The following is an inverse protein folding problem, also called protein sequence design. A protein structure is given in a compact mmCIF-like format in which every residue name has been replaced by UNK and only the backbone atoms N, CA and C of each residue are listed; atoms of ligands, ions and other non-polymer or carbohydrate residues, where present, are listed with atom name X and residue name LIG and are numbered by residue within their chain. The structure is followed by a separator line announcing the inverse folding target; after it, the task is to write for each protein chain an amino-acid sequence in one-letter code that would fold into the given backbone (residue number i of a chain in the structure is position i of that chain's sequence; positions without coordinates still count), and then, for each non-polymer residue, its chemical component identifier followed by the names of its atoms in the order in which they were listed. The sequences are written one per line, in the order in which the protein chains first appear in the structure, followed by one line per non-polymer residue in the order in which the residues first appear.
data_IF_094599170008
#
_entry.id   IF_094599170008
#
_cell.length_a   1.000
_cell.length_b   1.000
_cell.length_c   1.000
_cell.angle_alpha   90.00
_cell.angle_beta   90.00
_cell.angle_gamma   90.00
#
_symmetry.space_group_name_H-M   'P 1'
#
loop_
_entity.id
_entity.type
_entity.pdbx_description
1 polymer ?
#
# COMPACT_ATOMS: atom_id res chain seq x y z
N UNK A 1 -10.59 -50.99 -9.59
CA UNK A 1 -10.23 -49.44 -9.43
C UNK A 1 -11.40 -48.92 -8.62
N UNK A 2 -11.61 -49.01 -6.92
CA UNK A 2 -11.62 -47.92 -6.30
C UNK A 2 -12.26 -46.52 -6.25
N UNK A 3 -13.54 -46.16 -6.21
CA UNK A 3 -13.40 -44.93 -6.08
C UNK A 3 -13.68 -44.73 -4.31
N UNK A 4 -13.27 -43.83 -3.23
CA UNK A 4 -13.77 -43.63 -2.05
C UNK A 4 -14.55 -42.63 -2.81
N UNK A 5 -15.56 -42.22 -1.89
CA UNK A 5 -16.42 -41.09 -2.20
C UNK A 5 -16.46 -40.32 -0.77
N UNK A 6 -16.23 -38.98 0.00
CA UNK A 6 -15.89 -38.42 0.68
C UNK A 6 -17.80 -37.49 1.05
N UNK A 7 -18.13 -38.12 1.87
CA UNK A 7 -19.15 -37.01 2.14
C UNK A 7 -19.09 -36.02 3.02
N UNK A 8 -18.69 -34.70 2.91
CA UNK A 8 -18.36 -32.86 3.95
C UNK A 8 -19.74 -32.40 4.52
N UNK A 9 -20.00 -32.58 5.74
CA UNK A 9 -20.90 -31.45 5.61
C UNK A 9 -20.69 -29.66 5.27
N UNK A 10 -21.00 -29.72 4.36
CA UNK A 10 -20.98 -27.73 3.73
C UNK A 10 -21.40 -26.65 4.72
N UNK A 11 -22.06 -27.01 5.79
CA UNK A 11 -22.26 -25.82 6.81
C UNK A 11 -21.45 -25.37 7.33
N UNK A 12 -20.66 -25.87 7.96
CA UNK A 12 -19.40 -25.19 9.07
C UNK A 12 -18.25 -25.55 8.34
N UNK A 13 -18.31 -25.58 7.42
CA UNK A 13 -16.60 -26.18 6.22
C UNK A 13 -16.79 -24.35 5.25
N UNK A 14 -15.43 -23.80 6.03
CA UNK A 14 -14.40 -22.81 5.37
C UNK A 14 -13.89 -23.00 3.95
N UNK A 15 -13.75 -22.37 2.64
CA UNK A 15 -13.06 -22.50 1.87
C UNK A 15 -11.88 -21.44 1.68
N UNK A 16 -10.65 -21.42 1.61
CA UNK A 16 -9.55 -20.95 1.13
C UNK A 16 -9.26 -20.84 -0.18
N UNK A 17 -9.63 -19.82 -0.73
CA UNK A 17 -9.17 -19.34 -1.78
C UNK A 17 -7.66 -18.58 -2.26
N UNK A 18 -7.49 -18.47 -1.65
CA UNK A 18 -5.68 -17.42 -2.08
C UNK A 18 -4.96 -18.93 -2.06
N UNK A 19 -3.64 -18.34 -2.49
CA UNK A 19 -2.55 -19.31 -2.53
C UNK A 19 -2.26 -19.97 -1.69
N UNK A 20 -1.72 -21.26 -1.88
CA UNK A 20 -1.27 -22.27 -0.95
C UNK A 20 0.06 -21.85 -0.80
N UNK A 21 0.17 -21.22 0.99
CA UNK A 21 1.20 -21.52 1.37
C UNK A 21 2.02 -22.48 2.16
N UNK A 22 3.17 -22.51 1.75
CA UNK A 22 3.57 -23.65 2.71
C UNK A 22 3.71 -23.81 4.19
N UNK A 23 2.58 -24.15 5.07
CA UNK A 23 2.76 -24.29 6.23
C UNK A 23 1.33 -24.57 6.49
N UNK A 24 0.42 -24.00 6.11
CA UNK A 24 -1.17 -23.58 6.62
C UNK A 24 -1.50 -24.79 6.23
N UNK A 25 -2.75 -25.45 7.30
CA UNK A 25 -3.76 -26.74 6.94
C UNK A 25 -4.78 -26.18 6.03
N UNK A 26 -4.37 -25.85 5.21
CA UNK A 26 -5.02 -26.04 4.03
C UNK A 26 -6.22 -27.31 4.23
N UNK A 27 -7.40 -26.90 4.23
CA UNK A 27 -8.66 -28.34 4.42
C UNK A 27 -8.92 -28.60 3.06
N UNK A 28 -8.74 -27.87 2.12
CA UNK A 28 -9.24 -28.03 0.94
C UNK A 28 -8.20 -27.70 -0.11
N UNK A 29 -6.96 -27.93 -0.54
CA UNK A 29 -6.37 -27.83 -1.66
C UNK A 29 -6.62 -27.27 -3.00
N UNK A 30 -7.90 -27.92 -3.14
CA UNK A 30 -8.60 -28.28 -4.75
C UNK A 30 -9.10 -25.94 -4.80
N UNK A 31 -9.45 -25.05 -3.97
CA UNK A 31 -9.64 -24.48 -4.41
C UNK A 31 -8.48 -22.64 -3.81
N UNK A 32 -7.24 -23.35 -3.96
CA UNK A 32 -6.18 -22.62 -3.58
C UNK A 32 -6.27 -21.69 -5.45
N UNK A 33 -5.63 -20.60 -5.41
CA UNK A 33 -5.68 -19.81 -6.23
C UNK A 33 -6.32 -19.03 -7.26
N UNK A 34 -7.99 -19.80 -6.59
CA UNK A 34 -9.19 -18.92 -7.04
C UNK A 34 -9.59 -17.76 -6.99
N UNK A 35 -9.15 -16.97 -6.57
CA UNK A 35 -9.54 -15.62 -5.98
C UNK A 35 -8.70 -14.78 -7.10
N UNK A 36 -9.87 -13.87 -6.92
CA UNK A 36 -9.68 -12.58 -8.25
C UNK A 36 -8.89 -11.62 -7.75
N UNK A 37 -8.17 -11.54 -6.53
CA UNK A 37 -6.92 -10.51 -6.07
C UNK A 37 -6.24 -10.35 -7.15
N UNK A 38 -6.08 -8.58 -7.27
CA UNK A 38 -5.13 -8.49 -8.50
C UNK A 38 -3.70 -8.50 -7.62
N UNK A 39 -2.70 -9.79 -8.56
CA UNK A 39 -1.80 -9.78 -7.45
C UNK A 39 -0.55 -9.12 -8.06
N UNK A 40 -0.59 -7.85 -8.57
CA UNK A 40 0.50 -6.68 -8.92
C UNK A 40 0.24 -6.20 -7.83
N UNK A 41 -1.08 -5.30 -7.28
CA UNK A 41 -0.55 -4.43 -6.25
C UNK A 41 -1.29 -5.06 -4.74
N UNK A 42 -2.58 -6.40 -5.13
CA UNK A 42 -2.83 -6.80 -3.85
C UNK A 42 -2.38 -7.67 -3.52
N UNK A 43 -2.96 -8.56 -1.85
CA UNK A 43 -2.58 -9.61 -1.57
C UNK A 43 -3.71 -10.75 -1.05
N UNK A 44 -4.54 -11.65 -1.00
CA UNK A 44 -5.35 -12.21 -0.82
C UNK A 44 -5.30 -12.68 0.68
N UNK A 45 -5.69 -12.57 1.47
CA UNK A 45 -5.69 -13.14 2.91
C UNK A 45 -7.45 -13.65 3.68
N UNK A 46 -7.41 -14.90 3.61
CA UNK A 46 -8.83 -15.73 3.71
C UNK A 46 -9.17 -15.34 5.15
N UNK A 47 -10.63 -15.03 5.16
CA UNK A 47 -11.69 -15.06 6.02
C UNK A 47 -12.39 -16.20 6.63
N UNK A 48 -12.14 -16.55 7.66
CA UNK A 48 -12.85 -17.70 8.48
C UNK A 48 -14.24 -17.13 9.01
N UNK A 49 -15.27 -18.35 9.18
CA UNK A 49 -16.44 -18.27 9.73
C UNK A 49 -17.22 -17.74 8.88
N UNK A 50 -17.30 -18.28 7.87
CA UNK A 50 -18.16 -17.49 6.31
C UNK A 50 -19.15 -18.78 5.72
N UNK A 51 -18.50 -20.23 6.10
CA UNK A 51 -19.40 -21.42 5.41
C UNK A 51 -18.73 -21.60 4.31
N UNK A 52 -19.42 -22.08 3.48
CA UNK A 52 -19.04 -22.76 2.53
C UNK A 52 -19.28 -21.96 1.34
N UNK A 53 -18.80 -21.33 0.96
CA UNK A 53 -18.77 -19.73 -0.24
C UNK A 53 -17.53 -19.37 -0.78
N UNK A 54 -17.83 -18.80 -1.72
CA UNK A 54 -16.88 -18.41 -2.28
C UNK A 54 -17.40 -17.11 -2.05
N UNK A 55 -15.52 -15.95 -2.37
CA UNK A 55 -15.47 -14.78 -1.66
C UNK A 55 -15.54 -14.33 -0.05
N UNK A 56 -15.05 -15.70 0.39
CA UNK A 56 -14.48 -15.58 1.89
C UNK A 56 -12.94 -14.96 2.03
N UNK A 57 -12.77 -14.27 1.39
CA UNK A 57 -11.30 -13.70 1.32
C UNK A 57 -11.06 -11.75 1.09
N UNK A 58 -10.00 -11.66 1.52
CA UNK A 58 -10.02 -10.19 1.76
C UNK A 58 -8.90 -9.74 0.88
N UNK A 59 -8.53 -8.74 0.13
CA UNK A 59 -7.61 -8.38 -0.11
C UNK A 59 -6.84 -7.18 0.23
N UNK A 60 -5.91 -7.13 0.82
CA UNK A 60 -5.12 -6.64 1.22
C UNK A 60 -3.96 -5.22 0.27
N UNK A 61 -3.84 -3.86 -0.05
CA UNK A 61 -2.88 -3.85 -0.79
C UNK A 61 -1.20 -4.11 -0.01
N UNK A 62 -0.49 -4.58 -1.47
CA UNK A 62 0.92 -4.94 -0.90
C UNK A 62 1.86 -4.08 -0.41
N UNK A 63 3.05 -3.99 0.21
CA UNK A 63 3.57 -2.48 0.20
C UNK A 63 4.07 -2.07 -0.70
N UNK A 64 4.19 -0.94 -0.36
CA UNK A 64 4.38 -0.15 -1.11
C UNK A 64 3.29 0.60 -2.47
N UNK A 65 2.09 0.00 -1.75
CA UNK A 65 0.94 0.03 -2.49
C UNK A 65 -0.36 0.96 -1.19
N UNK A 66 -1.26 1.80 -1.44
CA UNK A 66 -2.20 2.10 -0.92
C UNK A 66 -3.51 2.10 -1.39
N UNK A 67 -4.43 1.88 -0.45
CA UNK A 67 -5.85 2.23 -0.48
C UNK A 67 -6.51 2.94 -0.89
N UNK A 68 -7.39 2.96 -1.89
CA UNK A 68 -7.49 4.68 -3.04
C UNK A 68 -8.62 5.64 -1.99
N UNK A 69 -9.51 4.34 -1.44
CA UNK A 69 -10.43 4.83 -0.78
C UNK A 69 -10.28 5.44 0.94
N UNK A 70 -11.45 7.08 0.95
CA UNK A 70 -11.11 7.25 2.26
C UNK A 70 -12.11 6.07 2.53
N UNK A 71 -12.06 5.20 3.20
CA UNK A 71 -12.93 4.37 3.87
C UNK A 71 -12.12 3.77 5.42
N UNK A 72 -12.76 2.71 6.34
CA UNK A 72 -12.67 2.83 7.89
C UNK A 72 -11.80 1.69 7.42
N UNK A 73 -12.53 1.24 6.71
CA UNK A 73 -12.10 -0.68 5.61
C UNK A 73 -11.36 -0.20 4.76
N UNK A 74 -9.65 -0.81 5.11
CA UNK A 74 -8.80 -0.53 3.87
C UNK A 74 -8.51 -1.92 2.93
N UNK A 75 -9.13 -2.78 2.81
CA UNK A 75 -8.96 -3.61 2.11
C UNK A 75 -10.53 -3.60 1.01
N UNK A 76 -10.61 -4.51 0.21
CA UNK A 76 -11.38 -5.13 -1.17
C UNK A 76 -12.19 -6.62 -0.67
N UNK A 77 -13.11 -6.25 -0.53
CA UNK A 77 -14.18 -7.39 0.18
C UNK A 77 -14.05 -8.66 -1.23
N UNK A 78 -13.65 -9.74 -0.57
CA UNK A 78 -13.97 -10.99 -1.80
C UNK A 78 -15.00 -11.13 -2.52
N UNK A 79 -16.31 -11.42 -1.44
CA UNK A 79 -17.46 -11.42 -1.76
C UNK A 79 -18.08 -10.18 -3.12
N UNK A 80 -17.46 -8.84 -2.87
CA UNK A 80 -17.73 -7.88 -3.70
C UNK A 80 -16.74 -8.00 -4.61
N UNK A 81 -15.66 -8.37 -4.88
CA UNK A 81 -14.87 -8.76 -6.36
C UNK A 81 -15.75 -10.29 -6.86
N UNK A 82 -15.82 -11.07 -6.52
CA UNK A 82 -16.27 -12.01 -6.99
C UNK A 82 -17.98 -11.72 -7.53
N UNK A 83 -18.73 -11.06 -6.80
CA UNK A 83 -19.53 -10.79 -7.69
C UNK A 83 -19.60 -9.69 -9.15
N UNK A 84 -18.72 -8.70 -9.05
CA UNK A 84 -17.97 -8.03 -9.81
C UNK A 84 -17.68 -8.45 -11.20
N UNK A 85 -16.83 -9.95 -10.99
CA UNK A 85 -15.50 -10.30 -11.88
C UNK A 85 -16.56 -11.31 -12.46
N UNK A 86 -17.65 -11.65 -12.16
CA UNK A 86 -19.11 -12.67 -12.18
C UNK A 86 -19.86 -11.89 -13.46
N UNK A 87 -20.10 -10.80 -12.74
CA UNK A 87 -21.41 -9.53 -13.58
C UNK A 87 -20.56 -9.16 -14.74
N UNK A 88 -19.20 -8.65 -14.60
CA UNK A 88 -18.49 -7.44 -15.41
C UNK A 88 -17.23 -7.87 -15.64
N UNK A 89 -17.02 -9.57 -16.16
CA UNK A 89 -15.99 -10.18 -16.30
C UNK A 89 -15.19 -9.82 -17.42
N UNK A 90 -15.49 -9.02 -18.41
CA UNK A 90 -14.31 -8.26 -19.44
C UNK A 90 -13.86 -7.05 -18.59
N UNK A 91 -14.61 -6.11 -17.70
CA UNK A 91 -14.31 -4.78 -17.65
C UNK A 91 -13.55 -4.98 -16.60
N UNK A 92 -13.87 -6.18 -15.50
CA UNK A 92 -12.74 -6.36 -14.37
C UNK A 92 -11.28 -7.06 -14.95
N UNK A 93 -10.94 -7.59 -16.13
CA UNK A 93 -9.54 -7.84 -16.30
C UNK A 93 -9.16 -7.04 -17.32
N UNK A 94 -10.20 -5.73 -18.33
CA UNK A 94 -9.65 -4.38 -19.14
C UNK A 94 -9.32 -3.37 -18.53
N UNK A 95 -9.93 -3.49 -17.17
CA UNK A 95 -10.10 -1.81 -16.82
C UNK A 95 -9.35 -1.60 -15.61
N UNK A 96 -8.38 -0.94 -15.82
CA UNK A 96 -7.23 -0.56 -14.81
C UNK A 96 -7.86 0.15 -13.98
N UNK A 97 -7.43 -0.45 -12.58
CA UNK A 97 -7.74 0.68 -11.36
C UNK A 97 -9.19 -0.05 -10.84
N UNK A 98 -9.65 -1.47 -11.46
CA UNK A 98 -10.99 -2.15 -10.87
C UNK A 98 -10.23 -3.01 -9.48
N UNK A 99 -10.36 -2.34 -8.61
CA UNK A 99 -9.90 -3.28 -7.14
C UNK A 99 -8.61 -3.65 -7.07
N UNK A 100 -7.81 -2.64 -7.11
CA UNK A 100 -6.34 -1.88 -7.18
C UNK A 100 -6.30 -1.03 -6.33
N UNK A 101 -4.92 -1.49 -5.72
CA UNK A 101 -4.25 0.10 -4.95
C UNK A 101 -3.23 0.46 -6.09
N UNK A 102 -3.08 1.67 -5.21
CA UNK A 102 -2.15 3.01 -5.97
C UNK A 102 -0.88 2.78 -5.07
N UNK A 103 -0.24 2.77 -5.91
CA UNK A 103 1.23 2.96 -5.71
C UNK A 103 1.80 4.79 -4.82
N UNK A 104 2.44 4.02 -3.82
CA UNK A 104 3.03 5.16 -2.76
C UNK A 104 4.27 6.33 -3.50
N UNK A 105 4.80 7.19 -2.69
CA UNK A 105 5.28 8.02 -3.78
C UNK A 105 6.94 7.33 -3.70
N UNK A 106 7.74 7.81 -4.61
CA UNK A 106 9.06 6.87 -5.28
C UNK A 106 9.85 7.07 -4.03
N UNK A 107 10.48 6.20 -3.31
CA UNK A 107 11.42 5.85 -2.24
C UNK A 107 10.53 5.70 -1.07
N UNK A 108 9.03 5.75 -1.00
CA UNK A 108 8.53 5.24 0.41
C UNK A 108 8.80 3.30 0.04
N UNK A 109 8.56 2.84 1.30
CA UNK A 109 8.21 1.21 1.11
C UNK A 109 7.22 1.05 1.98
N UNK A 110 6.47 2.13 2.46
CA UNK A 110 4.95 2.00 3.11
C UNK A 110 4.49 3.25 3.26
N UNK A 111 2.63 3.32 2.51
CA UNK A 111 2.51 4.55 2.79
C UNK A 111 1.06 4.23 3.30
N UNK A 112 0.05 5.58 3.88
CA UNK A 112 -1.44 5.97 3.98
C UNK A 112 -1.82 5.87 2.91
N UNK A 113 -1.52 7.06 1.98
CA UNK A 113 -1.78 7.75 0.77
C UNK A 113 -0.94 8.51 0.39
N UNK A 114 -0.95 9.18 -0.89
CA UNK A 114 0.18 9.92 -1.46
C UNK A 114 0.65 10.83 -0.74
N UNK A 115 0.39 11.18 0.53
CA UNK A 115 1.87 11.58 1.11
C UNK A 115 3.13 11.63 0.90
N UNK A 116 3.71 12.58 0.62
CA UNK A 116 5.64 12.28 0.54
C UNK A 116 6.12 11.54 1.68
N UNK A 117 7.01 10.36 2.16
CA UNK A 117 7.11 10.20 3.45
C UNK A 117 8.54 10.56 3.26
N UNK A 118 9.19 10.97 2.36
CA UNK A 118 10.71 11.48 2.34
C UNK A 118 10.13 13.01 2.11
N UNK A 119 11.05 14.14 2.69
CA UNK A 119 10.73 15.53 2.27
C UNK A 119 11.60 15.69 0.72
N UNK A 120 10.80 16.42 0.55
CA UNK A 120 11.12 16.09 -1.51
C UNK A 120 12.36 17.15 -1.53
N UNK A 121 13.73 16.77 -2.33
CA UNK A 121 14.96 17.43 -2.45
C UNK A 121 14.40 18.51 -3.80
N UNK A 122 13.59 19.56 -3.03
CA UNK A 122 13.55 20.92 -3.98
C UNK A 122 15.08 21.46 -3.75
N UNK A 123 15.14 21.14 -4.98
CA UNK A 123 16.57 21.74 -5.54
C UNK A 123 16.50 23.23 -5.18
N UNK A 124 15.45 23.97 -5.63
CA UNK A 124 15.05 25.60 -5.21
C UNK A 124 15.68 25.60 -3.68
N UNK A 125 14.27 25.40 -2.91
CA UNK A 125 14.72 25.29 -1.43
C UNK A 125 16.10 24.96 -1.11
N UNK A 126 16.46 24.25 -1.43
CA UNK A 126 18.23 23.82 -0.72
C UNK A 126 18.85 24.77 -0.61
N UNK A 127 18.56 25.83 -2.45
CA UNK A 127 19.68 26.66 -3.06
C UNK A 127 19.30 28.04 -1.62
N UNK A 128 18.21 28.50 -2.12
CA UNK A 128 17.38 29.21 -1.17
C UNK A 128 17.72 29.27 0.38
N UNK A 129 17.96 28.36 0.64
CA UNK A 129 18.28 28.05 2.10
C UNK A 129 19.52 28.60 2.41
N UNK A 130 20.76 27.59 1.36
CA UNK A 130 21.55 27.98 1.39
C UNK A 130 22.69 29.35 0.93
N UNK A 131 21.49 29.91 0.11
CA UNK A 131 21.78 31.49 -0.33
C UNK A 131 21.63 32.78 0.98
N UNK A 132 20.59 32.52 1.75
CA UNK A 132 19.98 32.96 3.14
C UNK A 132 21.29 32.53 3.92
N UNK A 133 21.58 31.14 4.49
CA UNK A 133 22.59 31.31 5.40
C UNK A 133 24.09 32.00 4.60
N UNK A 134 24.14 31.86 3.69
CA UNK A 134 25.71 32.59 3.33
C UNK A 134 25.37 34.39 3.36
N UNK A 135 24.16 34.87 2.70
CA UNK A 135 24.28 36.07 3.45
C UNK A 135 24.29 36.58 4.66
N UNK A 136 22.97 35.81 6.10
CA UNK A 136 23.70 35.99 7.08
C UNK A 136 25.52 35.66 8.02
N UNK A 137 25.86 35.06 7.25
CA UNK A 137 27.34 34.86 7.78
C UNK A 137 28.00 36.23 7.46
N UNK A 138 27.97 36.59 5.33
CA UNK A 138 28.55 37.68 4.67
C UNK A 138 28.26 39.36 5.92
N UNK A 139 26.79 39.01 6.05
CA UNK A 139 25.96 40.60 7.51
C UNK A 139 26.86 40.34 8.53
N UNK A 140 27.05 39.13 9.30
CA UNK A 140 27.63 39.32 10.42
C UNK A 140 29.45 39.34 10.50
N UNK A 141 29.99 39.08 9.44
CA UNK A 141 31.16 39.09 9.60
C UNK A 141 31.55 40.19 9.11
N UNK A 142 30.91 41.38 8.65
CA UNK A 142 30.76 42.94 8.14
C UNK A 142 30.52 43.54 9.13
N UNK A 143 30.04 43.22 9.47
CA UNK A 143 29.23 44.15 11.20
C UNK A 143 30.68 44.04 12.16
N UNK A 144 31.44 42.51 12.81
CA UNK A 144 32.14 42.09 13.18
C UNK A 144 33.66 43.27 12.38
N UNK A 145 33.69 42.87 11.31
CA UNK A 145 34.60 43.68 11.29
C UNK A 145 34.73 45.57 11.20
N UNK A 146 33.33 46.19 10.95
CA UNK A 146 33.02 47.39 11.28
C UNK A 146 33.05 47.98 13.11
N UNK A 147 32.98 46.90 13.73
CA UNK A 147 33.33 46.84 15.39
C UNK A 147 34.43 46.90 15.24
N UNK A 148 35.35 46.37 15.01
CA UNK A 148 36.53 46.42 15.72
C UNK A 148 37.51 47.20 14.79
N UNK A 149 37.32 47.56 13.93
CA UNK A 149 37.67 48.98 12.98
C UNK A 149 37.01 50.30 13.86
N UNK A 150 36.49 50.56 14.15
CA UNK A 150 35.66 51.34 14.95
C UNK A 150 36.25 51.92 15.98
N UNK A 151 36.89 50.16 17.26
CA UNK A 151 37.43 50.04 17.92
C UNK A 151 37.99 50.93 18.63
N UNK A 152 38.87 51.58 17.97
CA UNK A 152 39.88 52.98 18.37
C UNK A 152 39.21 53.99 18.19
N UNK A 153 37.88 54.05 17.71
CA UNK A 153 37.57 55.42 17.97
C UNK A 153 36.66 55.35 18.78
N UNK A 154 37.29 55.91 20.41
CA UNK A 154 36.28 56.16 21.25
C UNK A 154 35.51 57.62 21.31
N UNK A 155 34.32 57.04 20.90
CA UNK A 155 33.77 58.29 21.41
C UNK A 155 33.49 58.97 22.97
#
# INVERSE_FOLDING_TARGET
RGVTTIDIELTNVDINQCEETLGGTFQFGVFAGTHHCKNETTQCVPVTGRGFRAGSYKCICKPGYYFPLLTPQKYFNGTDIERYASDNQSEYYTTAGSFECLPCKKGCTTCVDNSPCLVTLNWSLRHAMIALALLTVTVTLGIAAFVVYYREIKV
#
